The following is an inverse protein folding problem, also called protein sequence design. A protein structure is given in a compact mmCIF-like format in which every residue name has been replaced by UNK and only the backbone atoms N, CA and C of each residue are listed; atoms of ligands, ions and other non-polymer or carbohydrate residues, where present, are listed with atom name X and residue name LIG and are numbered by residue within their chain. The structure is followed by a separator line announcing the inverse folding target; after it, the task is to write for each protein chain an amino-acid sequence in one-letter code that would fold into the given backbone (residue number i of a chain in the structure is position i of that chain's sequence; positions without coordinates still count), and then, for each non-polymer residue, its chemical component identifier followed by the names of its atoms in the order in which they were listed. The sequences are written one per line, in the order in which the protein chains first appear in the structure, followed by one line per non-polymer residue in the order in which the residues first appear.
data_IF_272756462170
#
_entry.id   IF_272756462170
#
_cell.length_a   1.000
_cell.length_b   1.000
_cell.length_c   1.000
_cell.angle_alpha   90.00
_cell.angle_beta   90.00
_cell.angle_gamma   90.00
#
_symmetry.space_group_name_H-M   'P 1'
#
loop_
_entity.id
_entity.type
_entity.pdbx_description
1 polymer ?
#
# COMPACT_ATOMS: atom_id res chain seq x y z
N UNK A 1 -10.32 2.55 -23.35
CA UNK A 1 -10.81 0.91 -23.26
C UNK A 1 -11.88 1.52 -21.58
N UNK A 2 -12.69 0.75 -21.22
CA UNK A 2 -13.45 1.20 -20.37
C UNK A 2 -13.33 -0.07 -19.11
N UNK A 3 -13.42 0.62 -17.95
CA UNK A 3 -12.90 -0.46 -16.85
C UNK A 3 -14.42 -1.05 -15.79
N UNK A 4 -14.73 -2.11 -15.97
CA UNK A 4 -16.07 -2.46 -15.14
C UNK A 4 -15.36 -2.89 -13.30
N UNK A 5 -16.06 -1.93 -12.39
CA UNK A 5 -15.81 -2.30 -10.74
C UNK A 5 -17.30 -3.45 -10.68
N UNK A 6 -16.30 -4.17 -9.60
CA UNK A 6 -17.20 -5.04 -9.06
C UNK A 6 -17.00 -5.26 -7.42
N UNK A 7 -17.85 -4.79 -6.39
CA UNK A 7 -17.44 -5.09 -5.12
C UNK A 7 -17.65 -6.86 -4.95
N UNK A 8 -16.93 -7.19 -4.05
CA UNK A 8 -17.06 -9.04 -3.43
C UNK A 8 -16.27 -8.55 -2.08
N UNK A 9 -16.51 -9.97 -1.64
CA UNK A 9 -16.10 -10.02 -0.39
C UNK A 9 -15.02 -11.26 -0.11
N UNK A 10 -14.84 -11.63 0.90
CA UNK A 10 -14.18 -12.92 1.59
C UNK A 10 -13.77 -13.14 3.43
N UNK A 11 -13.71 -13.99 4.17
CA UNK A 11 -13.41 -14.36 5.04
C UNK A 11 -11.59 -14.14 5.10
N UNK A 12 -11.62 -13.03 5.68
CA UNK A 12 -9.75 -13.01 6.32
C UNK A 12 -9.53 -13.83 7.44
N UNK A 13 -8.27 -13.22 7.65
CA UNK A 13 -7.94 -14.11 9.23
C UNK A 13 -8.35 -13.81 10.34
N UNK A 14 -9.03 -14.84 11.17
CA UNK A 14 -9.93 -15.08 11.94
C UNK A 14 -11.54 -14.75 11.72
N UNK A 15 -11.66 -15.36 10.19
CA UNK A 15 -12.96 -15.00 10.15
C UNK A 15 -13.54 -13.11 9.97
N UNK A 16 -12.98 -12.77 9.58
CA UNK A 16 -13.03 -10.77 9.66
C UNK A 16 -13.19 -11.00 7.79
N UNK A 17 -14.53 -9.99 7.87
CA UNK A 17 -15.31 -10.11 6.79
C UNK A 17 -14.65 -8.98 5.75
N UNK A 18 -13.88 -9.44 4.63
CA UNK A 18 -13.11 -8.33 3.77
C UNK A 18 -13.60 -8.18 2.65
N UNK A 19 -14.07 -6.64 2.21
CA UNK A 19 -14.78 -6.39 1.11
C UNK A 19 -13.32 -5.78 -0.17
N UNK A 20 -13.68 -6.20 -1.09
CA UNK A 20 -12.82 -6.08 -1.99
C UNK A 20 -13.48 -5.67 -3.14
N UNK A 21 -12.68 -4.49 -4.06
CA UNK A 21 -13.22 -4.11 -5.47
C UNK A 21 -11.88 -4.85 -6.71
N UNK A 22 -12.81 -5.51 -7.87
CA UNK A 22 -12.11 -5.44 -8.87
C UNK A 22 -12.45 -5.00 -9.86
N UNK A 23 -11.69 -3.80 -10.64
CA UNK A 23 -11.54 -3.08 -12.16
C UNK A 23 -11.18 -3.99 -13.34
N UNK A 24 -11.87 -4.64 -14.10
CA UNK A 24 -11.41 -5.23 -14.68
C UNK A 24 -11.67 -4.58 -16.10
N UNK A 25 -10.76 -4.74 -17.27
CA UNK A 25 -10.68 -4.14 -18.63
C UNK A 25 -11.67 -4.91 -19.33
N UNK A 26 -12.23 -4.30 -20.52
CA UNK A 26 -12.67 -5.11 -21.66
C UNK A 26 -12.22 -6.06 -22.29
N UNK A 27 -11.42 -6.31 -22.28
CA UNK A 27 -10.27 -7.18 -23.19
C UNK A 27 -9.70 -8.73 -22.00
N UNK A 28 -8.61 -9.38 -22.20
CA UNK A 28 -8.15 -10.25 -21.73
C UNK A 28 -6.92 -9.75 -20.65
N UNK A 29 -7.09 -9.76 -19.71
CA UNK A 29 -5.72 -9.43 -19.19
C UNK A 29 -4.39 -9.72 -19.45
N UNK A 30 -3.71 -8.45 -19.78
CA UNK A 30 -2.11 -9.21 -20.04
C UNK A 30 -1.45 -9.06 -18.44
N UNK A 31 -1.60 -8.84 -17.50
CA UNK A 31 -1.27 -8.76 -16.42
C UNK A 31 -2.35 -8.25 -14.58
N UNK A 32 -2.36 -9.02 -13.66
CA UNK A 32 -3.08 -8.93 -12.77
C UNK A 32 -2.42 -7.91 -11.68
N UNK A 33 -3.27 -6.59 -10.96
CA UNK A 33 -2.77 -6.00 -9.74
C UNK A 33 -3.20 -6.25 -9.16
N UNK A 34 -2.12 -6.32 -7.84
CA UNK A 34 -3.17 -6.64 -6.39
C UNK A 34 -2.85 -5.30 -5.79
N UNK A 35 -3.76 -4.69 -4.97
CA UNK A 35 -3.27 -3.20 -4.57
C UNK A 35 -3.86 -3.12 -2.66
N UNK A 36 -2.79 -2.71 -2.07
CA UNK A 36 -2.58 -2.71 -1.04
C UNK A 36 -2.49 -0.80 -0.23
N UNK A 37 -3.82 -0.22 -0.01
CA UNK A 37 -4.01 1.06 0.33
C UNK A 37 -3.14 1.34 1.45
N UNK A 38 -3.41 2.60 1.92
CA UNK A 38 -2.83 3.44 3.20
C UNK A 38 -3.46 3.26 4.12
N UNK A 39 -2.93 3.40 5.34
CA UNK A 39 -3.91 4.17 6.32
C UNK A 39 -4.77 4.70 6.69
N UNK A 40 -5.72 3.94 7.28
CA UNK A 40 -6.92 4.92 7.37
C UNK A 40 -7.51 5.32 6.42
N UNK A 41 -7.37 5.04 4.60
CA UNK A 41 -7.82 5.00 3.46
C UNK A 41 -9.20 3.95 3.05
N UNK A 42 -9.10 3.75 2.00
CA UNK A 42 -9.93 2.86 1.26
C UNK A 42 -9.42 2.46 -0.33
N UNK A 43 -9.74 1.18 -0.64
CA UNK A 43 -9.58 0.45 -2.33
C UNK A 43 -9.89 1.82 -3.06
N UNK A 44 -11.49 2.29 -2.90
CA UNK A 44 -12.48 3.27 -3.74
C UNK A 44 -11.68 4.22 -4.12
N UNK A 45 -9.91 4.76 -3.27
CA UNK A 45 -9.61 6.27 -3.83
C UNK A 45 -8.42 5.77 -4.65
N UNK A 46 -8.45 4.79 -5.49
CA UNK A 46 -7.60 4.16 -6.68
C UNK A 46 -8.80 3.89 -7.92
N UNK A 47 -9.74 4.36 -7.91
CA UNK A 47 -10.81 3.92 -8.75
C UNK A 47 -9.87 4.54 -10.46
N UNK A 48 -9.41 5.73 -10.27
CA UNK A 48 -8.49 6.37 -11.52
C UNK A 48 -7.31 5.60 -11.31
N UNK A 49 -6.64 5.10 -10.51
CA UNK A 49 -5.25 4.39 -10.67
C UNK A 49 -5.82 3.12 -11.57
N UNK A 50 -6.73 2.63 -10.83
CA UNK A 50 -6.95 1.16 -11.54
C UNK A 50 -7.90 1.70 -13.13
N UNK A 51 -8.64 2.43 -13.12
CA UNK A 51 -9.14 2.83 -14.72
C UNK A 51 -7.69 2.91 -15.71
N UNK A 52 -6.72 3.64 -15.01
CA UNK A 52 -5.47 4.04 -16.31
C UNK A 52 -4.70 2.68 -16.10
N UNK A 53 -4.83 1.74 -15.50
CA UNK A 53 -3.97 0.34 -15.74
C UNK A 53 -5.23 -0.34 -16.50
N UNK A 54 -6.55 -0.16 -16.25
CA UNK A 54 -7.37 -1.18 -17.42
C UNK A 54 -6.98 -0.69 -18.83
N UNK A 55 -6.80 0.40 -19.17
CA UNK A 55 -6.32 1.16 -20.43
C UNK A 55 -4.72 0.75 -21.09
N UNK A 56 -4.48 -0.19 -19.99
CA UNK A 56 -3.25 -1.11 -20.34
C UNK A 56 -3.24 -2.07 -20.62
N UNK A 57 -4.98 -3.03 -20.20
CA UNK A 57 -5.24 -4.28 -19.98
C UNK A 57 -4.77 -4.87 -19.13
N UNK A 58 -4.79 -4.01 -17.69
CA UNK A 58 -4.25 -5.25 -16.58
C UNK A 58 -5.78 -4.86 -15.92
N UNK A 59 -6.17 -5.60 -14.98
CA UNK A 59 -7.53 -6.11 -14.02
C UNK A 59 -6.43 -5.91 -12.84
N UNK A 60 -7.04 -5.13 -11.95
CA UNK A 60 -6.91 -4.47 -10.40
C UNK A 60 -7.52 -4.92 -9.39
N UNK A 61 -7.16 -5.63 -8.90
CA UNK A 61 -7.90 -5.86 -7.06
C UNK A 61 -7.49 -5.04 -6.18
N UNK A 62 -8.13 -4.63 -5.45
CA UNK A 62 -7.91 -4.08 -4.23
C UNK A 62 -9.03 -4.08 -3.27
N UNK A 63 -8.40 -4.69 -1.74
CA UNK A 63 -9.06 -4.54 -0.62
C UNK A 63 -9.09 -3.33 0.15
N UNK A 64 -11.00 -3.25 0.85
CA UNK A 64 -10.35 -2.47 2.27
C UNK A 64 -9.82 -3.14 3.68
N UNK A 65 -8.75 -3.24 3.70
CA UNK A 65 -8.13 -3.69 4.97
C UNK A 65 -8.92 -3.81 5.92
N UNK A 66 -8.56 -4.57 6.85
CA UNK A 66 -9.35 -4.87 8.18
C UNK A 66 -9.66 -3.86 8.81
N UNK A 67 -11.12 -3.27 9.33
CA UNK A 67 -11.04 -2.17 10.52
C UNK A 67 -10.48 -0.93 9.03
N UNK A 68 -10.52 -0.80 7.76
CA UNK A 68 -10.73 0.38 7.01
C UNK A 68 -12.31 0.35 5.99
N UNK A 69 -12.44 1.15 5.62
CA UNK A 69 -13.44 1.47 4.29
C UNK A 69 -14.45 0.53 5.31
N UNK A 70 -14.99 -0.37 4.12
CA UNK A 70 -16.40 -1.38 4.13
C UNK A 70 -15.70 -2.60 4.78
N UNK A 71 -14.89 -2.98 5.22
CA UNK A 71 -14.24 -4.09 5.56
C UNK A 71 -14.45 -4.33 6.94
N UNK A 72 -14.81 -5.47 8.01
CA UNK A 72 -15.07 -5.68 9.02
C UNK A 72 -14.16 -5.80 9.87
N UNK A 73 -13.77 -5.71 11.04
CA UNK A 73 -12.78 -5.62 12.47
C UNK A 73 -13.03 -4.35 12.99
N UNK A 74 -12.56 -4.08 13.94
CA UNK A 74 -11.97 -2.81 15.10
C UNK A 74 -11.46 -1.84 14.22
N UNK A 75 -12.21 -0.64 14.35
CA UNK A 75 -11.61 0.75 13.37
C UNK A 75 -10.05 0.98 13.49
N UNK A 76 -8.93 0.68 12.40
CA UNK A 76 -7.88 1.29 12.32
C UNK A 76 -7.09 0.19 13.22
N UNK A 77 -7.62 -0.84 13.81
CA UNK A 77 -6.76 -1.72 14.74
C UNK A 77 -6.21 -2.94 14.41
N UNK A 78 -5.21 -3.32 14.39
CA UNK A 78 -4.54 -4.92 14.48
C UNK A 78 -3.33 -4.60 15.30
N UNK A 79 -3.60 -6.51 15.58
CA UNK A 79 -2.77 -6.77 16.60
C UNK A 79 -1.26 -7.21 16.00
N UNK A 80 -0.99 -7.77 14.77
CA UNK A 80 -0.01 -8.04 14.18
C UNK A 80 0.14 -7.67 12.73
N UNK A 81 1.01 -7.42 11.97
CA UNK A 81 1.06 -7.50 10.86
C UNK A 81 0.39 -8.66 9.91
N UNK A 82 0.95 -9.57 10.47
CA UNK A 82 0.26 -10.95 9.94
C UNK A 82 -1.11 -11.05 9.60
N UNK A 83 -2.13 -10.06 10.23
CA UNK A 83 -3.02 -10.46 10.02
C UNK A 83 -3.85 -9.41 8.54
N UNK A 84 -2.68 -8.69 8.50
CA UNK A 84 -2.81 -7.69 6.85
C UNK A 84 -2.29 -8.30 5.92
N UNK A 85 -1.23 -9.19 6.46
CA UNK A 85 -0.78 -9.99 4.91
C UNK A 85 -1.24 -11.14 4.92
N UNK A 86 -1.81 -11.31 5.68
CA UNK A 86 -2.66 -13.07 5.23
C UNK A 86 -4.13 -13.03 4.46
N UNK A 87 -4.54 -11.48 4.90
CA UNK A 87 -5.58 -10.87 4.16
C UNK A 87 -5.31 -10.16 2.52
N UNK A 88 -3.82 -10.24 2.44
CA UNK A 88 -3.29 -9.41 1.35
C UNK A 88 -3.06 -10.72 0.80
N UNK A 89 -2.64 -12.05 1.20
CA UNK A 89 -1.98 -13.32 0.22
C UNK A 89 -3.68 -13.60 0.00
N UNK A 90 -4.67 -13.98 0.74
CA UNK A 90 -6.14 -14.11 0.38
C UNK A 90 -6.48 -13.73 -0.71
N UNK A 91 -6.74 -12.22 -1.21
CA UNK A 91 -6.83 -11.44 -2.40
C UNK A 91 -5.89 -11.99 -3.18
N UNK A 92 -4.52 -12.01 -2.87
CA UNK A 92 -3.55 -12.33 -4.04
C UNK A 92 -3.49 -13.88 -4.82
N UNK A 93 -3.92 -14.63 -3.66
CA UNK A 93 -4.73 -16.11 -4.63
C UNK A 93 -5.74 -16.01 -4.99
N UNK A 94 -6.73 -15.08 -4.91
CA UNK A 94 -7.77 -14.72 -5.32
C UNK A 94 -7.98 -14.56 -6.58
N UNK A 95 -6.94 -12.96 -6.86
CA UNK A 95 -6.63 -12.49 -8.38
C UNK A 95 -5.97 -13.52 -9.23
N UNK A 96 -4.62 -14.49 -8.24
CA UNK A 96 -3.87 -15.51 -9.66
C UNK A 96 -4.86 -16.54 -10.29
N UNK A 97 -6.01 -17.24 -9.14
CA UNK A 97 -6.56 -18.24 -9.44
C UNK A 97 -7.68 -17.67 -10.65
N UNK A 98 -8.28 -16.61 -10.38
CA UNK A 98 -9.34 -15.84 -11.33
C UNK A 98 -8.37 -15.93 -13.10
N UNK A 99 -7.02 -15.62 -13.05
CA UNK A 99 -6.31 -15.05 -14.42
C UNK A 99 -5.09 -15.98 -13.96
N UNK A 100 -4.74 -17.03 -13.95
CA UNK A 100 -3.66 -18.06 -14.27
C UNK A 100 -2.72 -17.36 -15.97
N UNK A 101 -1.59 -17.45 -15.30
CA UNK A 101 -0.89 -17.34 -16.19
C UNK A 101 -0.86 -15.71 -16.82
N UNK A 102 -1.65 -14.78 -16.23
CA UNK A 102 -1.01 -13.61 -15.66
C UNK A 102 -0.01 -13.03 -15.18
N UNK A 103 0.66 -12.27 -15.27
CA UNK A 103 1.94 -11.57 -14.70
C UNK A 103 1.05 -10.99 -13.09
N UNK A 104 1.86 -11.38 -12.17
CA UNK A 104 1.31 -10.73 -10.50
C UNK A 104 1.96 -9.43 -10.14
N UNK A 105 1.14 -8.54 -10.35
CA UNK A 105 1.92 -7.26 -9.83
C UNK A 105 1.44 -7.00 -8.21
N UNK A 106 2.24 -6.82 -7.60
CA UNK A 106 1.28 -6.61 -6.00
C UNK A 106 2.36 -4.81 -5.68
N UNK A 107 0.94 -4.04 -5.51
CA UNK A 107 1.05 -2.60 -5.44
C UNK A 107 0.80 -2.10 -4.14
N UNK A 108 1.98 -1.44 -3.07
CA UNK A 108 1.14 -1.03 -1.62
C UNK A 108 1.75 0.50 -2.05
N UNK A 109 0.56 1.53 -1.23
CA UNK A 109 0.68 2.60 -0.85
C UNK A 109 0.96 2.97 0.86
N UNK A 110 2.00 3.55 0.99
CA UNK A 110 2.35 3.93 2.69
C UNK A 110 2.33 2.67 3.80
N UNK A 111 0.99 3.10 4.47
CA UNK A 111 1.00 1.75 4.89
C UNK A 111 0.70 0.40 4.54
N UNK A 112 0.13 0.02 3.48
CA UNK A 112 -0.12 -0.80 2.42
C UNK A 112 0.86 -1.55 1.85
N UNK A 113 2.80 -0.22 1.49
CA UNK A 113 3.53 -0.54 0.82
C UNK A 113 4.36 -1.26 1.91
N UNK A 114 4.19 -0.92 3.06
CA UNK A 114 4.87 -1.52 4.81
C UNK A 114 3.68 -3.03 4.55
N UNK A 115 3.11 -3.39 4.50
CA UNK A 115 2.45 -4.76 3.99
C UNK A 115 2.98 -5.17 2.88
N UNK A 116 3.18 -5.04 1.58
CA UNK A 116 3.18 -5.69 0.30
C UNK A 116 5.14 -6.08 0.74
N UNK A 117 5.50 -5.41 1.57
CA UNK A 117 7.23 -5.25 1.42
C UNK A 117 7.16 -6.56 2.76
N UNK A 118 6.08 -6.58 3.78
CA UNK A 118 6.30 -7.96 4.90
C UNK A 118 5.64 -9.13 3.94
N UNK A 119 4.74 -8.98 3.32
CA UNK A 119 4.47 -10.11 2.45
C UNK A 119 5.29 -10.44 1.15
N UNK A 120 5.91 -9.44 0.68
CA UNK A 120 6.79 -9.85 -0.33
C UNK A 120 8.34 -10.77 -0.08
N UNK A 121 8.66 -10.23 1.62
CA UNK A 121 9.75 -10.79 2.30
C UNK A 121 9.53 -12.53 2.40
N UNK A 122 8.10 -12.90 2.50
CA UNK A 122 7.81 -14.49 3.21
C UNK A 122 6.98 -14.79 2.32
N UNK A 123 6.73 -14.12 1.18
CA UNK A 123 6.12 -14.88 -0.26
C UNK A 123 6.84 -14.37 -1.55
N UNK A 124 8.42 -14.68 -1.77
CA UNK A 124 8.97 -14.02 -2.84
C UNK A 124 8.25 -14.84 -4.04
N UNK A 125 7.89 -15.98 -4.18
CA UNK A 125 8.09 -16.48 -5.41
C UNK A 125 6.04 -16.27 -5.38
N UNK A 126 5.15 -15.75 -5.06
CA UNK A 126 4.46 -15.44 -4.92
C UNK A 126 3.66 -14.43 -6.07
N UNK A 127 4.64 -13.33 -6.62
CA UNK A 127 4.31 -11.98 -7.19
C UNK A 127 5.58 -11.91 -8.27
N UNK A 128 5.27 -11.43 -9.71
CA UNK A 128 6.41 -11.25 -10.43
C UNK A 128 6.83 -9.60 -10.50
N UNK A 129 5.77 -8.93 -10.08
CA UNK A 129 6.32 -7.55 -9.68
C UNK A 129 6.18 -7.01 -8.49
N UNK A 130 7.00 -6.08 -8.42
CA UNK A 130 6.50 -5.20 -6.87
C UNK A 130 6.58 -3.41 -7.20
N UNK A 131 5.67 -3.17 -6.71
CA UNK A 131 5.60 -1.25 -6.77
C UNK A 131 4.91 -1.08 -5.82
N UNK A 132 6.21 0.23 -5.37
CA UNK A 132 5.62 0.74 -3.87
C UNK A 132 5.57 1.83 -4.35
N UNK A 133 4.84 2.44 -3.33
CA UNK A 133 4.14 4.05 -3.44
C UNK A 133 4.20 4.62 -1.97
N UNK A 134 5.45 5.69 -1.71
CA UNK A 134 6.00 6.52 -0.22
C UNK A 134 5.56 5.49 0.88
N UNK A 135 6.34 4.19 0.69
CA UNK A 135 5.92 2.97 1.68
C UNK A 135 6.47 2.98 3.15
N UNK A 136 5.61 2.71 3.69
CA UNK A 136 6.12 2.73 5.25
C UNK A 136 6.89 1.40 5.73
N UNK A 137 8.18 1.91 5.21
CA UNK A 137 9.16 0.33 5.39
C UNK A 137 10.24 1.12 6.12
N UNK A 138 10.12 2.52 6.53
CA UNK A 138 11.29 2.77 7.57
C UNK A 138 10.46 3.63 8.16
N UNK A 139 9.50 3.85 8.68
CA UNK A 139 8.37 4.56 9.91
C UNK A 139 9.02 5.43 11.01
N UNK A 140 9.99 4.70 11.58
CA UNK A 140 11.15 4.90 12.77
C UNK A 140 12.05 5.92 11.93
N UNK A 141 12.63 6.33 10.96
CA UNK A 141 13.13 7.48 10.60
C UNK A 141 12.39 8.82 10.81
N UNK A 142 11.13 8.71 10.60
CA UNK A 142 9.91 9.84 11.13
C UNK A 142 10.28 10.46 12.94
N UNK A 143 10.59 9.46 13.59
CA UNK A 143 10.14 9.78 14.83
C UNK A 143 11.59 9.73 15.51
N UNK A 144 11.97 10.47 16.88
CA UNK A 144 12.56 9.97 17.87
C UNK A 144 12.85 8.29 18.15
N UNK A 145 14.68 8.15 17.98
CA UNK A 145 14.26 6.59 18.75
C UNK A 145 13.26 6.65 20.07
N UNK A 146 13.52 7.61 20.99
CA UNK A 146 12.91 7.49 22.16
C UNK A 146 11.18 7.60 22.17
N UNK A 147 10.44 8.09 21.65
CA UNK A 147 9.22 7.92 21.02
C UNK A 147 8.95 6.69 20.17
N UNK A 148 10.01 6.03 19.65
CA UNK A 148 9.54 4.95 18.60
C UNK A 148 9.37 3.61 19.64
N UNK A 149 10.52 3.68 20.46
CA UNK A 149 10.04 2.43 21.68
C UNK A 149 9.45 2.94 23.07
N UNK A 150 8.73 4.20 22.79
CA UNK A 150 7.86 4.23 23.63
C UNK A 150 6.16 3.79 23.06
N UNK A 151 5.99 4.08 21.75
CA UNK A 151 5.09 3.72 21.20
C UNK A 151 4.85 2.11 20.53
N UNK A 152 6.32 1.50 20.87
CA UNK A 152 5.89 0.19 20.28
C UNK A 152 5.65 -0.40 21.62
N UNK A 153 6.36 -0.06 22.94
CA UNK A 153 5.90 -0.22 24.34
C UNK A 153 4.17 -0.48 24.64
N UNK A 154 3.83 1.21 24.57
CA UNK A 154 2.28 1.28 24.36
C UNK A 154 1.43 0.68 23.28
N UNK A 155 1.97 0.10 22.50
CA UNK A 155 1.65 -0.92 21.51
C UNK A 155 0.83 -2.11 21.94
N UNK A 156 2.16 -2.77 22.70
CA UNK A 156 2.20 -3.76 22.98
C UNK A 156 1.10 -4.15 24.42
N UNK A 157 0.59 -3.40 25.24
CA UNK A 157 0.26 -3.32 26.34
C UNK A 157 -1.13 -2.97 25.70
N UNK A 158 -1.08 -1.47 25.21
CA UNK A 158 -2.54 -0.73 25.00
C UNK A 158 -2.93 -0.68 23.45
N UNK A 159 -2.88 -2.07 22.40
CA UNK A 159 -2.65 -1.26 21.25
C UNK A 159 -3.93 -0.81 20.88
N UNK A 160 -5.20 -0.56 21.43
CA UNK A 160 -6.00 0.79 21.12
C UNK A 160 -6.14 1.98 21.48
N UNK A 161 -4.78 2.15 22.72
CA UNK A 161 -4.78 3.52 23.00
C UNK A 161 -4.41 4.07 21.54
N UNK A 162 -5.27 5.88 21.58
CA UNK A 162 -5.24 6.87 20.31
C UNK A 162 -4.21 7.51 20.60
N UNK A 163 -3.02 7.44 19.74
CA UNK A 163 -1.70 8.54 19.55
C UNK A 163 -2.17 9.88 18.96
N UNK A 164 -1.56 10.21 17.87
CA UNK A 164 -2.06 11.37 16.80
C UNK A 164 -2.99 11.56 15.52
N UNK A 165 -3.83 12.00 15.52
CA UNK A 165 -4.18 11.87 14.40
C UNK A 165 -3.30 12.10 12.85
N UNK A 166 -3.53 11.50 11.64
CA UNK A 166 -2.71 11.75 10.40
C UNK A 166 -3.20 13.02 10.03
N UNK A 167 -1.99 14.14 9.50
CA UNK A 167 -2.25 15.40 9.05
C UNK A 167 -2.52 15.25 7.57
N UNK A 168 -4.09 15.41 7.27
CA UNK A 168 -4.62 15.66 5.94
C UNK A 168 -4.44 15.95 4.92
N UNK A 169 -3.30 17.36 5.30
CA UNK A 169 -2.51 18.61 4.49
C UNK A 169 -1.49 18.05 3.89
N UNK A 170 -0.50 17.13 4.79
CA UNK A 170 0.57 16.31 4.20
C UNK A 170 0.21 15.10 2.61
N UNK A 171 -1.21 15.04 2.85
CA UNK A 171 -1.17 13.90 1.46
C UNK A 171 -1.34 14.39 0.68
N UNK A 172 -1.75 15.62 0.14
CA UNK A 172 -1.25 16.39 -1.55
C UNK A 172 -1.30 17.21 -1.48
N UNK A 173 -1.10 17.77 -2.17
CA UNK A 173 -1.23 19.53 -2.21
C UNK A 173 -1.63 20.14 -3.20
N UNK A 174 -2.93 19.28 -3.72
CA UNK A 174 -4.17 19.49 -3.96
C UNK A 174 -5.03 19.77 -3.24
N UNK A 175 -5.90 21.06 -3.20
CA UNK A 175 -6.81 21.08 -2.31
C UNK A 175 -8.28 20.29 -2.28
N UNK A 176 -8.45 19.65 -3.70
CA UNK A 176 -9.51 19.06 -4.07
C UNK A 176 -9.63 17.62 -3.65
N UNK A 177 -8.06 17.06 -3.46
CA UNK A 177 -7.98 15.47 -2.67
C UNK A 177 -7.80 15.65 -1.51
N UNK A 178 -7.40 17.04 -0.61
CA UNK A 178 -7.13 17.08 0.67
C UNK A 178 -9.08 17.34 1.25
N UNK A 179 -9.85 18.55 0.18
CA UNK A 179 -11.12 18.26 0.70
C UNK A 179 -11.97 16.89 0.57
N UNK A 180 -11.51 15.96 -0.27
CA UNK A 180 -12.35 14.87 -0.60
C UNK A 180 -11.73 13.89 0.41
N UNK A 181 -10.65 13.65 0.64
CA UNK A 181 -10.11 13.11 1.54
C UNK A 181 -10.67 13.31 3.33
N UNK A 182 -11.02 14.73 3.46
CA UNK A 182 -11.67 15.06 4.71
C UNK A 182 -13.36 15.17 4.85
N UNK A 183 -13.51 14.95 3.71
CA UNK A 183 -15.26 14.43 4.16
C UNK A 183 -15.78 13.26 3.20
N UNK A 184 -14.77 12.32 3.03
CA UNK A 184 -14.98 10.87 2.87
C UNK A 184 -15.21 9.97 4.09
N UNK A 185 -16.33 9.75 4.24
CA UNK A 185 -17.00 8.92 5.30
C UNK A 185 -16.40 7.76 5.76
N UNK A 186 -15.72 6.97 4.47
CA UNK A 186 -15.10 5.96 4.20
C UNK A 186 -14.04 5.81 4.81
N UNK A 187 -12.63 7.02 5.19
CA UNK A 187 -11.95 7.63 5.98
C UNK A 187 -11.95 7.35 6.88
N UNK A 188 -10.55 7.33 7.91
CA UNK A 188 -10.69 7.24 9.22
C UNK A 188 -10.15 8.97 9.63
N UNK A 189 -10.77 9.76 10.05
CA UNK A 189 -10.39 10.99 10.80
C UNK A 189 -9.72 10.95 11.91
N UNK A 190 -10.15 9.97 12.38
CA UNK A 190 -9.39 9.69 13.88
C UNK A 190 -7.96 9.63 14.43
N UNK A 191 -7.54 9.69 15.79
CA UNK A 191 -6.25 9.19 16.57
C UNK A 191 -6.05 7.91 15.55
N UNK A 192 -4.51 7.59 15.00
CA UNK A 192 -4.09 6.29 15.16
C UNK A 192 -4.22 5.68 16.28
N UNK A 193 -4.35 4.21 16.55
CA UNK A 193 -4.23 3.31 17.60
C UNK A 193 -2.60 2.81 17.43
N UNK A 194 -2.30 2.97 19.04
CA UNK A 194 -0.41 2.93 19.13
C UNK A 194 -0.29 1.53 18.73
N UNK A 195 -1.81 0.27 18.40
CA UNK A 195 -1.01 -1.14 17.91
C UNK A 195 -0.80 -0.86 16.42
N UNK A 196 -1.19 -0.16 15.94
CA UNK A 196 -0.80 0.19 14.28
C UNK A 196 0.48 0.68 13.84
N UNK A 197 0.51 1.98 14.79
CA UNK A 197 1.92 2.19 15.02
C UNK A 197 3.00 1.80 15.04
N UNK A 198 3.30 0.76 16.54
CA UNK A 198 4.00 -0.01 16.51
C UNK A 198 4.43 -0.94 15.33
N UNK A 199 3.16 -1.87 14.19
CA UNK A 199 3.26 -3.05 13.83
C UNK A 199 4.38 -2.07 12.62
N UNK A 200 3.80 -0.65 12.27
CA UNK A 200 4.68 -0.04 11.32
C UNK A 200 6.03 0.23 11.51
N UNK A 201 6.41 0.58 12.89
CA UNK A 201 7.70 0.70 13.25
C UNK A 201 8.33 -1.10 13.52
N UNK A 202 7.53 -1.81 13.34
CA UNK A 202 8.53 -3.29 13.12
C UNK A 202 8.83 -3.27 12.02
N UNK A 203 8.05 -3.31 11.31
CA UNK A 203 8.32 -3.72 10.02
C UNK A 203 9.50 -2.52 9.67
N UNK A 204 9.80 -1.52 9.88
CA UNK A 204 10.87 -0.47 9.48
C UNK A 204 11.78 -1.22 10.17
N UNK A 205 12.00 -1.66 11.73
CA UNK A 205 13.16 -2.11 12.52
C UNK A 205 13.97 -3.42 11.49
N UNK A 206 12.77 -4.14 10.76
CA UNK A 206 13.79 -5.73 10.52
C UNK A 206 13.85 -5.06 9.12
N UNK A 207 13.30 -4.50 8.47
CA UNK A 207 13.51 -4.23 6.60
C UNK A 207 15.17 -4.48 6.39
N UNK A 208 15.87 -3.78 7.20
CA UNK A 208 17.60 -3.78 6.67
C UNK A 208 18.21 -5.01 6.57
N UNK A 209 17.36 -6.08 7.45
CA UNK A 209 17.72 -7.49 7.56
C UNK A 209 16.85 -8.24 6.51
N UNK A 210 15.86 -7.81 6.23
CA UNK A 210 14.91 -8.57 5.69
C UNK A 210 14.96 -8.63 4.04
N UNK A 211 15.07 -7.14 3.81
CA UNK A 211 14.94 -6.62 2.07
C UNK A 211 15.58 -7.23 1.11
N UNK A 212 16.47 -8.01 1.51
CA UNK A 212 17.78 -8.95 0.61
C UNK A 212 16.55 -10.22 -0.07
N UNK A 213 15.61 -10.65 0.25
CA UNK A 213 14.63 -11.42 0.35
C UNK A 213 13.88 -10.73 -1.07
N UNK A 214 13.44 -9.80 -1.36
CA UNK A 214 12.89 -9.41 -2.33
C UNK A 214 14.04 -9.37 -3.70
N UNK A 215 13.54 -10.78 -4.28
CA UNK A 215 14.46 -10.94 -5.46
C UNK A 215 13.97 -10.64 -6.89
N UNK A 216 12.30 -10.15 -6.90
CA UNK A 216 11.67 -9.91 -7.84
C UNK A 216 11.85 -8.25 -8.37
N UNK A 217 11.94 -7.89 -9.50
CA UNK A 217 12.03 -6.68 -9.84
C UNK A 217 10.78 -5.66 -8.85
N UNK A 218 11.79 -4.24 -8.50
CA UNK A 218 10.89 -3.25 -7.72
C UNK A 218 11.22 -1.99 -8.11
N UNK A 219 9.93 -1.60 -8.09
CA UNK A 219 9.70 -0.14 -8.58
C UNK A 219 9.13 0.09 -7.73
N UNK A 220 9.93 1.74 -6.75
CA UNK A 220 9.83 2.42 -5.69
C UNK A 220 9.00 3.74 -6.07
N UNK A 221 8.15 4.88 -6.23
CA UNK A 221 7.82 5.46 -6.64
C UNK A 221 7.12 6.67 -5.48
N UNK A 222 8.25 8.08 -5.38
CA UNK A 222 8.22 8.79 -4.02
C UNK A 222 8.21 10.23 -4.09
N UNK A 223 7.38 11.30 -3.39
CA UNK A 223 7.48 12.19 -3.30
C UNK A 223 8.80 13.30 -2.34
N UNK A 224 9.37 14.24 -2.95
CA UNK A 224 10.59 14.87 -2.79
C UNK A 224 10.16 15.34 -0.81
N UNK A 225 8.79 16.01 -1.31
CA UNK A 225 8.09 16.77 0.29
C UNK A 225 7.43 15.70 0.65
N UNK A 226 7.14 14.28 0.65
CA UNK A 226 6.46 13.77 1.82
C UNK A 226 6.72 13.91 3.31
N UNK A 227 5.86 14.55 3.65
CA UNK A 227 5.95 14.43 5.05
C UNK A 227 5.36 13.77 6.56
N UNK A 228 4.95 13.05 5.84
CA UNK A 228 4.04 11.53 6.27
C UNK A 228 5.62 10.79 6.38
N UNK A 229 6.00 10.22 5.23
CA UNK A 229 7.16 8.97 5.40
C UNK A 229 8.22 9.86 4.48
N UNK A 230 8.98 10.08 5.29
CA UNK A 230 10.38 10.63 4.82
C UNK A 230 11.25 9.40 3.27
N UNK A 231 11.62 10.19 2.62
CA UNK A 231 11.86 9.44 1.03
C UNK A 231 13.30 8.42 1.51
N UNK A 232 13.75 8.94 2.63
CA UNK A 232 15.14 8.34 2.42
C UNK A 232 14.72 6.61 3.50
N UNK A 233 13.81 6.43 3.61
CA UNK A 233 13.50 5.03 3.92
C UNK A 233 13.25 4.25 3.05
N UNK A 234 12.66 4.99 1.20
CA UNK A 234 12.82 4.27 0.08
C UNK A 234 14.16 3.96 -0.16
N UNK A 235 14.98 5.08 -0.08
CA UNK A 235 16.43 4.88 -0.84
C UNK A 235 17.12 3.69 -0.11
N UNK A 236 17.03 4.25 1.58
CA UNK A 236 17.87 2.29 2.50
C UNK A 236 17.13 1.57 1.87
N UNK A 237 15.53 1.03 1.48
CA UNK A 237 14.83 -0.07 0.64
C UNK A 237 15.47 -0.25 -0.67
N UNK A 238 15.55 0.28 -1.32
CA UNK A 238 16.52 0.16 -3.06
C UNK A 238 17.74 -0.55 -2.87
N UNK A 239 18.60 0.25 -1.75
CA UNK A 239 20.45 -0.23 -1.66
C UNK A 239 20.47 -1.81 -0.54
N UNK A 240 18.91 -2.16 0.11
CA UNK A 240 18.93 -3.32 0.63
C UNK A 240 17.97 -4.57 0.06
N UNK A 241 17.62 -4.05 -0.65
CA UNK A 241 16.59 -5.64 -1.58
C UNK A 241 17.90 -6.54 -2.53
N UNK A 242 17.63 -7.56 -2.47
CA UNK A 242 18.22 -8.70 -3.41
C UNK A 242 18.07 -8.82 -4.79
N UNK A 243 17.21 -7.91 -5.36
CA UNK A 243 16.83 -7.74 -6.66
C UNK A 243 17.59 -7.09 -7.46
N UNK A 244 18.48 -7.78 -8.61
CA UNK A 244 18.61 -6.77 -9.92
C UNK A 244 18.34 -5.95 -10.83
N UNK A 245 16.66 -5.89 -10.51
CA UNK A 245 15.85 -4.88 -11.33
C UNK A 245 15.47 -4.05 -10.22
N UNK A 246 16.03 -3.12 -9.83
CA UNK A 246 15.53 -2.19 -8.86
C UNK A 246 15.16 -0.54 -9.88
N UNK A 247 14.04 0.15 -9.33
CA UNK A 247 14.27 1.64 -9.82
C UNK A 247 13.82 2.64 -8.66
N UNK A 248 14.45 3.39 -8.14
CA UNK A 248 13.44 4.32 -7.62
C UNK A 248 13.18 5.80 -8.32
N UNK A 249 11.88 6.04 -8.54
CA UNK A 249 11.85 7.57 -9.01
C UNK A 249 11.30 8.41 -7.26
N UNK A 250 12.11 9.75 -7.40
CA UNK A 250 11.66 10.49 -6.99
C UNK A 250 10.95 11.56 -7.32
N UNK A 251 9.91 12.01 -7.38
CA UNK A 251 8.78 13.11 -8.23
C UNK A 251 9.58 14.24 -7.19
N UNK A 252 10.16 15.42 -7.76
CA UNK A 252 10.23 16.28 -7.20
C UNK A 252 9.22 17.32 -6.93
N UNK A 253 9.11 17.64 -5.05
CA UNK A 253 8.01 19.05 -4.76
C UNK A 253 6.57 17.82 -4.70
N UNK A 254 6.46 16.93 -4.91
CA UNK A 254 5.31 16.21 -4.65
C UNK A 254 5.24 15.59 -3.44
N UNK A 255 3.67 15.32 -2.49
CA UNK A 255 3.76 15.23 -1.07
C UNK A 255 3.83 13.47 -1.20
N UNK A 256 2.84 13.18 0.07
CA UNK A 256 2.73 11.53 0.31
C UNK A 256 1.89 11.17 -0.91
N UNK A 257 0.77 10.95 -1.27
CA UNK A 257 -0.03 10.53 -2.25
C UNK A 257 0.10 10.82 -3.63
N UNK A 258 1.51 10.34 -4.07
CA UNK A 258 2.01 10.76 -5.32
C UNK A 258 1.03 10.39 -6.59
N UNK A 259 0.00 9.34 -6.82
CA UNK A 259 -1.05 9.15 -7.27
C UNK A 259 -2.19 9.96 -6.90
N UNK A 260 -2.13 11.31 -6.18
CA UNK A 260 -3.14 11.89 -6.40
C UNK A 260 -2.91 13.36 -6.23
N UNK A 261 -1.80 13.22 -6.60
CA UNK A 261 -0.73 14.61 -6.88
C UNK A 261 -1.39 15.33 -8.25
N UNK A 262 -1.42 16.66 -8.84
CA UNK A 262 -1.44 17.21 -10.05
C UNK A 262 -0.84 16.99 -10.90
N UNK A 263 0.21 16.00 -10.60
CA UNK A 263 0.82 15.35 -11.83
C UNK A 263 0.54 13.64 -11.62
N UNK A 264 0.03 13.28 -11.22
CA UNK A 264 -0.60 11.59 -11.09
C UNK A 264 -0.86 11.04 -12.11
N UNK A 265 -1.14 12.24 -13.04
CA UNK A 265 -1.45 11.30 -14.56
C UNK A 265 0.57 10.86 -15.12
N UNK A 266 1.58 11.84 -15.02
CA UNK A 266 2.48 11.68 -15.36
C UNK A 266 3.29 10.38 -14.48
N UNK A 267 2.92 10.21 -13.30
CA UNK A 267 3.30 8.99 -12.40
C UNK A 267 2.73 7.72 -12.46
N UNK A 268 1.60 7.85 -12.72
CA UNK A 268 1.00 6.54 -13.28
C UNK A 268 1.44 5.91 -14.71
N UNK A 269 1.35 6.83 -15.80
CA UNK A 269 2.08 6.83 -16.97
C UNK A 269 3.99 6.15 -17.05
N UNK A 270 4.65 6.83 -15.98
CA UNK A 270 5.54 5.86 -15.80
C UNK A 270 5.74 4.72 -15.09
N UNK A 271 4.83 4.12 -14.35
CA UNK A 271 4.83 3.21 -13.32
C UNK A 271 4.09 1.76 -14.64
N UNK A 272 3.09 2.59 -15.45
CA UNK A 272 2.90 1.65 -16.66
C UNK A 272 3.39 1.37 -17.18
N UNK A 273 4.57 2.12 -17.72
CA UNK A 273 5.59 1.94 -18.73
C UNK A 273 6.60 1.07 -18.05
N UNK A 274 6.83 1.04 -17.04
CA UNK A 274 7.81 0.40 -16.38
C UNK A 274 7.23 -1.28 -16.16
N UNK A 275 5.54 -1.13 -15.73
CA UNK A 275 5.23 -3.03 -15.83
C UNK A 275 5.46 -3.31 -17.37
N UNK A 276 4.94 -2.11 -18.31
CA UNK A 276 4.64 -3.20 -19.71
C UNK A 276 5.93 -3.31 -20.65
N UNK A 277 7.03 -2.68 -19.67
CA UNK A 277 8.78 -3.08 -20.12
C UNK A 277 8.65 -4.89 -19.12
N UNK A 278 7.96 -5.21 -18.87
CA UNK A 278 8.15 -6.48 -17.89
C UNK A 278 7.38 -7.35 -17.96
N UNK A 279 5.93 -7.44 -19.01
CA UNK A 279 4.62 -8.13 -19.33
C UNK A 279 5.30 -8.96 -20.65
#
# INVERSE_FOLDING_TARGET
MTTTRTERTFDGVGGVRIVYDVWSPDTDPRGVVVLSHGLGEHARRYDHVAARFGQDGLVTYALDHRGHGRSGGKRVLVKDISEYTGDFDTLVGIATKAHPGATRIVLGHSMGGGIVFAYGVERPDDYDLMVLSGPAVAAQAAVSPVLALLAKTVGAIAPGLPLQALDANAVSRDPAVVNAYNTDPLVHHGKVPAGIARELLLVGDTMPQRAAALTAPLLVVHGSEDRLIPVDGSRQLVEAVGSSDVELKVYPGLYHEVFNEPERYQVLDDVVSWINARL
#
